data_IF_850060426750
#
_entry.id   IF_850060426750
#
_cell.length_a   1.000
_cell.length_b   1.000
_cell.length_c   1.000
_cell.angle_alpha   90.00
_cell.angle_beta   90.00
_cell.angle_gamma   90.00
#
_symmetry.space_group_name_H-M   'P 1'
#
loop_
_entity.id
_entity.type
_entity.pdbx_description
1 polymer ?
#
# COMPACT_ATOMS: atom_id res chain seq x y z
N UNK A 1 -32.98 61.78 0.45
CA UNK A 1 -32.85 61.89 -1.45
C UNK A 1 -31.93 61.20 -2.01
N UNK A 2 -32.42 59.72 -2.70
CA UNK A 2 -31.77 58.66 -3.33
C UNK A 2 -30.21 58.52 -3.18
N UNK A 3 -29.58 57.65 -2.63
CA UNK A 3 -28.36 56.95 -2.70
C UNK A 3 -28.69 55.59 -3.36
N UNK A 4 -27.96 55.71 -4.61
CA UNK A 4 -27.99 54.54 -5.40
C UNK A 4 -28.35 53.19 -5.42
N UNK A 5 -28.57 52.08 -6.06
CA UNK A 5 -28.49 51.06 -5.79
C UNK A 5 -27.76 50.16 -6.64
N UNK A 6 -26.97 48.64 -6.20
CA UNK A 6 -26.71 47.73 -7.05
C UNK A 6 -24.79 47.84 -7.00
N UNK A 7 -24.41 47.25 -6.79
CA UNK A 7 -22.93 45.99 -6.58
C UNK A 7 -23.53 45.00 -6.14
N UNK A 8 -24.72 44.31 -7.01
CA UNK A 8 -24.79 42.73 -6.37
C UNK A 8 -23.88 41.35 -7.14
N UNK A 9 -22.92 40.65 -6.74
CA UNK A 9 -23.27 39.55 -7.19
C UNK A 9 -21.77 39.30 -8.50
N UNK A 10 -20.50 38.69 -8.21
CA UNK A 10 -19.88 37.85 -8.64
C UNK A 10 -18.42 37.47 -8.16
N UNK A 11 -18.63 37.66 -6.68
CA UNK A 11 -17.44 36.53 -6.38
C UNK A 11 -17.17 35.19 -6.00
N UNK A 12 -16.42 34.31 -6.72
CA UNK A 12 -15.34 33.61 -6.29
C UNK A 12 -16.10 32.39 -6.52
N UNK A 13 -16.44 30.85 -6.93
CA UNK A 13 -16.75 29.94 -7.12
C UNK A 13 -15.59 28.62 -8.26
N UNK A 14 -14.75 28.88 -7.39
CA UNK A 14 -13.67 27.43 -8.35
C UNK A 14 -12.94 27.01 -7.26
N UNK A 15 -13.22 26.60 -6.41
CA UNK A 15 -12.45 25.91 -5.29
C UNK A 15 -13.27 24.58 -4.51
N UNK A 16 -13.47 23.64 -5.42
CA UNK A 16 -13.66 21.99 -4.74
C UNK A 16 -13.74 21.05 -5.85
N UNK A 17 -12.12 21.22 -5.96
CA UNK A 17 -11.72 19.47 -7.11
C UNK A 17 -10.35 19.09 -6.01
N UNK A 18 -9.79 19.91 -4.99
CA UNK A 18 -8.42 19.39 -4.84
C UNK A 18 -8.39 18.50 -3.85
N UNK A 19 -9.78 17.58 -3.27
CA UNK A 19 -9.65 16.62 -1.78
C UNK A 19 -9.37 15.17 -2.23
N UNK A 20 -9.52 14.83 -4.00
CA UNK A 20 -9.57 13.83 -3.70
C UNK A 20 -8.32 13.33 -3.93
N UNK A 21 -7.66 13.87 -4.21
CA UNK A 21 -5.75 14.00 -5.15
C UNK A 21 -5.03 13.77 -3.32
N UNK A 22 -5.45 14.52 -2.60
CA UNK A 22 -4.82 14.09 -1.43
C UNK A 22 -4.90 13.29 -0.82
N UNK A 23 -5.74 12.57 -0.67
CA UNK A 23 -5.93 11.24 -0.05
C UNK A 23 -5.94 10.09 -0.97
N UNK A 24 -5.32 10.20 -2.18
CA UNK A 24 -4.54 9.24 -2.32
C UNK A 24 -3.29 8.81 -2.65
N UNK A 25 -2.43 10.34 -2.38
CA UNK A 25 -1.32 10.69 -2.17
C UNK A 25 -0.80 10.20 -1.08
N UNK A 26 -1.57 10.74 0.35
CA UNK A 26 -1.76 9.95 1.80
C UNK A 26 -1.46 8.90 1.41
N UNK A 27 -2.48 8.21 1.42
CA UNK A 27 -2.74 6.23 0.45
C UNK A 27 -1.59 5.52 0.65
N UNK A 28 -0.81 6.28 -0.23
CA UNK A 28 0.17 5.43 -1.04
C UNK A 28 1.43 5.90 -0.22
N UNK A 29 1.51 7.21 0.54
CA UNK A 29 2.85 7.75 1.29
C UNK A 29 2.69 6.48 2.86
N UNK A 30 1.36 6.45 3.40
CA UNK A 30 1.13 5.04 4.26
C UNK A 30 1.15 3.94 3.89
N UNK A 31 0.68 3.39 3.08
CA UNK A 31 1.46 1.85 1.99
C UNK A 31 2.88 1.78 2.02
N UNK A 32 3.83 3.20 1.53
CA UNK A 32 5.27 3.01 1.45
C UNK A 32 5.38 2.63 2.56
N UNK A 33 5.18 3.73 3.95
CA UNK A 33 5.82 3.85 4.95
C UNK A 33 5.38 2.42 5.96
N UNK A 34 4.29 1.89 6.42
CA UNK A 34 3.41 0.57 6.70
C UNK A 34 5.08 -0.75 6.07
N UNK A 35 4.90 -0.47 4.56
CA UNK A 35 6.07 -1.89 4.02
C UNK A 35 7.36 -1.57 4.21
N UNK A 36 7.53 -0.56 4.69
CA UNK A 36 9.24 -0.09 4.94
C UNK A 36 9.30 -0.12 6.36
N UNK A 37 8.91 0.25 7.25
CA UNK A 37 8.68 -0.44 9.00
C UNK A 37 8.59 -1.87 9.09
N UNK A 38 8.34 -2.65 7.94
CA UNK A 38 8.04 -3.98 8.07
C UNK A 38 9.45 -4.44 7.52
N UNK A 39 9.88 -3.98 6.43
CA UNK A 39 10.67 -4.16 5.69
C UNK A 39 11.82 -4.23 5.17
N UNK A 40 11.79 -3.02 5.38
CA UNK A 40 13.53 -2.19 5.21
C UNK A 40 15.10 -2.76 5.76
N UNK A 41 15.51 -2.50 5.33
CA UNK A 41 17.10 -2.87 5.70
C UNK A 41 17.91 -1.71 5.19
N UNK A 42 18.97 -1.78 6.15
CA UNK A 42 19.97 -0.43 5.90
C UNK A 42 20.95 -0.77 4.51
N UNK A 43 21.40 -2.58 4.48
CA UNK A 43 22.00 -2.46 3.21
C UNK A 43 21.57 -2.29 2.25
N UNK A 44 20.21 -2.68 2.12
CA UNK A 44 19.30 -2.97 0.80
C UNK A 44 18.05 -2.02 1.32
N UNK A 45 17.42 -1.07 0.78
CA UNK A 45 16.81 -0.66 0.90
C UNK A 45 15.26 -0.82 0.26
N UNK A 46 14.43 -1.07 0.64
CA UNK A 46 13.21 -1.36 0.45
C UNK A 46 12.72 -0.64 -1.19
N UNK A 47 12.44 -0.81 -1.87
CA UNK A 47 12.17 0.16 -3.47
C UNK A 47 10.77 -0.30 -3.04
N UNK A 48 9.54 0.33 -3.36
CA UNK A 48 8.18 0.04 -3.41
C UNK A 48 7.86 1.00 -4.28
N UNK A 49 7.45 0.33 -5.52
CA UNK A 49 6.36 0.88 -6.90
C UNK A 49 6.47 -0.42 -7.77
N UNK A 50 5.25 -0.22 -8.68
CA UNK A 50 4.01 0.88 -8.28
C UNK A 50 3.27 0.62 -7.10
N UNK A 51 2.51 1.53 -6.95
CA UNK A 51 1.05 1.40 -5.95
C UNK A 51 -0.26 2.18 -6.89
N UNK A 52 -1.04 0.81 -6.77
CA UNK A 52 -2.17 1.18 -7.34
C UNK A 52 -2.88 0.25 -5.88
N UNK A 53 -4.42 1.98 -5.92
CA UNK A 53 -5.18 1.71 -4.72
C UNK A 53 -6.67 1.52 -5.61
N UNK A 54 -7.55 1.16 -4.74
CA UNK A 54 -8.87 0.61 -5.38
C UNK A 54 -9.93 0.68 -3.59
N UNK A 55 -10.04 1.45 -3.63
CA UNK A 55 -10.92 1.65 -2.41
C UNK A 55 -10.34 1.57 -1.14
N UNK A 56 -10.23 0.35 -0.50
CA UNK A 56 -9.54 -0.23 0.43
C UNK A 56 -8.69 -1.21 0.46
N UNK A 57 -8.57 -1.21 -1.05
CA UNK A 57 -7.34 -2.42 -1.15
C UNK A 57 -6.14 -1.61 -2.49
N UNK A 58 -4.89 -2.33 -2.37
CA UNK A 58 -4.03 -1.87 -2.87
C UNK A 58 -3.10 -2.95 -3.37
N UNK A 59 -2.07 -2.64 -4.34
CA UNK A 59 -1.11 -3.63 -4.54
C UNK A 59 -0.06 -2.68 -4.75
N UNK A 60 1.27 -3.07 -4.15
CA UNK A 60 2.15 -2.72 -4.43
C UNK A 60 3.15 -3.65 -4.43
N UNK A 61 4.33 -3.03 -5.89
CA UNK A 61 5.33 -3.63 -5.82
C UNK A 61 6.46 -3.15 -5.14
N UNK A 62 6.98 -4.05 -4.90
CA UNK A 62 8.75 -4.07 -4.19
C UNK A 62 9.80 -4.69 -4.52
N UNK A 63 10.51 -4.10 -4.36
CA UNK A 63 12.37 -4.32 -4.63
C UNK A 63 12.99 -4.71 -3.47
N UNK A 64 14.27 -5.51 -2.89
CA UNK A 64 14.88 -5.36 -1.74
C UNK A 64 15.86 -5.89 -2.16
N UNK A 65 17.87 -5.99 -2.84
CA UNK A 65 18.75 -6.37 -2.56
C UNK A 65 18.92 -7.72 -3.71
N UNK A 66 18.09 -7.78 -4.96
CA UNK A 66 17.88 -8.19 -5.75
C UNK A 66 16.69 -8.83 -6.37
N UNK A 67 16.18 -9.21 -5.14
CA UNK A 67 14.40 -9.68 -5.30
C UNK A 67 13.66 -9.06 -5.11
N UNK A 68 12.19 -9.09 -5.26
CA UNK A 68 10.90 -8.36 -5.80
C UNK A 68 9.75 -9.28 -5.90
N UNK A 69 8.72 -8.33 -5.29
CA UNK A 69 7.35 -8.90 -5.68
C UNK A 69 6.34 -8.37 -5.67
N UNK A 70 5.30 -8.19 -5.22
CA UNK A 70 3.82 -7.20 -5.05
C UNK A 70 3.02 -7.85 -4.30
N UNK A 71 2.75 -6.78 -3.15
CA UNK A 71 1.86 -7.07 -2.09
C UNK A 71 0.40 -6.88 -1.95
N UNK A 72 0.01 -7.72 -1.92
CA UNK A 72 -1.53 -7.49 -1.57
C UNK A 72 -1.75 -6.46 -0.18
N UNK A 73 -2.70 -5.76 -0.63
CA UNK A 73 -2.66 -4.91 0.97
C UNK A 73 -4.24 -4.61 1.08
N UNK A 74 -4.78 -4.22 1.84
CA UNK A 74 -6.23 -3.90 2.74
C UNK A 74 -6.01 -2.70 3.51
N UNK A 75 -6.97 -1.63 3.87
CA UNK A 75 -6.83 -0.75 4.63
C UNK A 75 -7.89 -0.99 5.82
N UNK A 76 -7.65 -1.10 7.03
CA UNK A 76 -7.88 -1.57 8.04
C UNK A 76 -8.32 -0.61 9.17
N UNK A 77 -8.89 -0.34 9.86
CA UNK A 77 -8.87 0.68 11.08
C UNK A 77 -7.17 1.37 11.84
N UNK A 78 -6.43 0.19 11.68
CA UNK A 78 -5.34 0.08 11.70
C UNK A 78 -3.95 0.97 10.84
N UNK A 79 -4.48 1.38 9.96
CA UNK A 79 -3.67 1.59 8.19
C UNK A 79 -3.57 0.38 7.22
N UNK A 80 -3.06 0.08 6.47
CA UNK A 80 -2.92 -0.47 5.62
C UNK A 80 -1.77 -1.65 5.94
N UNK A 81 -2.41 -2.76 5.59
CA UNK A 81 -1.58 -4.07 6.09
C UNK A 81 -1.39 -5.44 4.95
N UNK A 82 -0.14 -5.70 4.74
CA UNK A 82 0.04 -6.52 3.40
C UNK A 82 -0.42 -7.92 4.08
N UNK A 83 -1.95 -8.58 3.26
CA UNK A 83 -2.28 -9.81 3.39
C UNK A 83 -1.50 -10.83 2.87
N UNK A 84 -0.64 -10.74 1.79
CA UNK A 84 -0.33 -11.96 0.97
C UNK A 84 0.66 -11.12 -0.79
N UNK A 85 2.24 -11.60 -0.46
CA UNK A 85 3.19 -11.51 -1.39
C UNK A 85 3.36 -12.75 -2.35
N UNK A 86 3.42 -12.12 -3.50
CA UNK A 86 3.51 -13.00 -4.62
C UNK A 86 4.34 -12.28 -5.95
N UNK A 87 5.52 -13.53 -6.58
CA UNK A 87 6.07 -12.97 -7.68
C UNK A 87 5.00 -12.31 -9.04
N UNK A 88 3.62 -12.94 -8.81
CA UNK A 88 2.84 -12.34 -10.32
C UNK A 88 1.84 -12.58 -9.41
N UNK A 89 0.55 -11.49 -9.56
CA UNK A 89 -0.76 -11.05 -8.69
C UNK A 89 -1.75 -11.59 -10.13
N UNK A 90 -2.46 -12.64 -9.76
CA UNK A 90 -3.38 -13.48 -10.39
C UNK A 90 -4.78 -12.96 -9.04
N UNK A 91 -6.03 -13.03 -10.32
CA UNK A 91 -7.62 -12.58 -9.86
C UNK A 91 -7.96 -13.64 -8.64
N UNK A 92 -7.23 -15.15 -8.26
CA UNK A 92 -7.38 -15.81 -7.69
C UNK A 92 -6.81 -15.82 -6.25
N UNK A 93 -5.79 -15.17 -6.47
CA UNK A 93 -4.92 -14.31 -5.72
C UNK A 93 -5.43 -13.39 -4.89
N UNK A 94 -6.35 -12.23 -5.66
CA UNK A 94 -6.74 -11.34 -4.97
C UNK A 94 -7.83 -11.56 -4.21
N UNK A 95 -9.00 -12.44 -4.63
CA UNK A 95 -10.21 -13.20 -4.29
C UNK A 95 -9.72 -14.14 -3.20
N UNK A 96 -8.63 -14.34 -3.18
CA UNK A 96 -8.13 -15.41 -2.12
C UNK A 96 -7.56 -14.49 -0.63
N UNK A 97 -7.48 -13.31 -1.39
CA UNK A 97 -6.92 -11.79 -0.14
C UNK A 97 -7.94 -11.34 0.63
N UNK A 98 -9.91 -11.76 0.24
CA UNK A 98 -10.40 -10.85 0.26
C UNK A 98 -11.13 -10.12 -0.81
N UNK A 99 -10.28 -9.85 -1.51
CA UNK A 99 -10.96 -8.46 -2.68
C UNK A 99 -12.05 -9.04 -2.98
N UNK A 100 -12.42 -7.96 -3.10
CA UNK A 100 -14.23 -8.60 -4.11
C UNK A 100 -13.75 -8.18 -5.92
N UNK A 101 -14.51 -9.12 -6.44
CA UNK A 101 -13.99 -9.44 -7.63
C UNK A 101 -13.80 -8.07 -8.66
N UNK A 102 -15.21 -7.23 -8.62
CA UNK A 102 -15.26 -6.55 -8.96
C UNK A 102 -13.78 -5.02 -8.99
N UNK A 103 -13.39 -5.61 -7.91
CA UNK A 103 -12.14 -4.75 -7.30
C UNK A 103 -10.98 -5.18 -7.83
N UNK A 104 -10.81 -6.76 -7.60
CA UNK A 104 -9.92 -7.60 -8.33
C UNK A 104 -9.49 -7.09 -10.14
N UNK A 105 -10.72 -7.22 -10.36
CA UNK A 105 -10.31 -6.87 -12.00
C UNK A 105 -9.79 -5.45 -12.22
N UNK A 106 -10.20 -4.50 -11.49
CA UNK A 106 -9.61 -3.19 -11.26
C UNK A 106 -8.10 -3.10 -10.65
N UNK A 107 -8.08 -3.50 -9.86
CA UNK A 107 -6.83 -3.29 -9.89
C UNK A 107 -5.68 -4.17 -10.95
N UNK A 108 -5.90 -5.45 -11.31
CA UNK A 108 -5.50 -5.98 -12.02
C UNK A 108 -5.34 -4.55 -13.64
N UNK A 109 -6.26 -4.10 -13.70
CA UNK A 109 -5.94 -3.36 -14.63
C UNK A 109 -5.33 -2.45 -14.31
N UNK A 110 -5.26 -1.37 -13.69
CA UNK A 110 -4.47 0.04 -13.14
C UNK A 110 -2.77 -0.94 -13.03
N UNK A 111 -2.74 -1.69 -12.29
CA UNK A 111 -1.77 -2.48 -11.97
C UNK A 111 -0.46 -2.69 -13.49
N UNK A 112 -1.60 -3.44 -14.48
CA UNK A 112 -0.68 -3.56 -15.73
C UNK A 112 -1.06 -1.82 -16.56
N UNK A 113 -1.51 -0.92 -16.23
CA UNK A 113 -1.14 0.15 -16.60
C UNK A 113 0.33 0.74 -16.19
N UNK A 114 0.03 0.49 -14.79
CA UNK A 114 1.30 0.86 -13.99
C UNK A 114 2.44 0.55 -14.52
N UNK A 115 3.00 -0.40 -14.35
CA UNK A 115 4.09 -1.34 -14.62
C UNK A 115 4.25 -1.62 -16.32
N UNK A 116 3.65 -0.73 -17.27
CA UNK A 116 4.12 -0.43 -18.74
C UNK A 116 5.19 1.02 -18.19
N UNK A 117 4.83 1.58 -17.24
CA UNK A 117 5.56 2.87 -16.86
C UNK A 117 7.15 2.56 -16.77
N UNK A 118 7.05 1.04 -16.00
CA UNK A 118 8.63 0.36 -15.46
C UNK A 118 9.28 -0.20 -16.66
N UNK A 119 10.45 -0.28 -16.57
CA UNK A 119 11.59 -0.83 -17.37
C UNK A 119 11.21 -2.57 -17.55
N UNK A 120 11.23 -3.34 -18.17
CA UNK A 120 11.29 -4.45 -18.30
C UNK A 120 12.14 -5.08 -17.04
N UNK A 121 13.08 -4.51 -16.79
CA UNK A 121 14.31 -5.32 -15.80
C UNK A 121 13.46 -5.13 -13.81
N UNK A 122 12.98 -4.27 -14.22
CA UNK A 122 12.37 -4.17 -13.03
C UNK A 122 11.22 -5.03 -12.53
N UNK A 123 10.23 -5.51 -13.61
CA UNK A 123 9.00 -6.05 -13.58
C UNK A 123 9.55 -7.47 -13.91
N UNK A 124 10.46 -7.64 -14.60
CA UNK A 124 10.94 -9.13 -14.08
C UNK A 124 11.74 -9.87 -13.11
N UNK A 125 12.25 -8.05 -12.05
CA UNK A 125 13.03 -8.54 -10.93
C UNK A 125 11.41 -8.80 -10.10
N UNK A 126 10.70 -8.18 -9.94
CA UNK A 126 9.18 -8.21 -8.99
C UNK A 126 8.66 -9.53 -9.57
N UNK A 127 8.79 -9.94 -11.00
CA UNK A 127 8.08 -11.85 -11.07
C UNK A 127 9.55 -12.41 -10.46
N UNK A 128 10.35 -12.29 -9.67
CA UNK A 128 11.67 -13.72 -9.65
C UNK A 128 11.46 -13.84 -8.50
N UNK A 129 9.58 -13.83 -7.40
CA UNK A 129 9.87 -14.36 -6.17
C UNK A 129 8.69 -15.45 -6.40
N UNK A 130 9.63 -16.65 -6.20
CA UNK A 130 8.99 -18.41 -6.83
C UNK A 130 7.89 -18.32 -5.65
N UNK A 131 7.23 -17.88 -5.12
CA UNK A 131 6.11 -18.18 -3.31
C UNK A 131 5.29 -17.55 -3.54
N UNK A 132 4.07 -17.89 -2.43
CA UNK A 132 3.55 -17.21 -1.76
C UNK A 132 3.63 -17.05 -0.96
N UNK A 133 3.56 -16.14 0.08
CA UNK A 133 3.93 -15.86 1.75
C UNK A 133 2.32 -15.80 1.80
N UNK A 134 1.48 -16.40 2.92
CA UNK A 134 0.64 -15.55 3.51
C UNK A 134 1.10 -15.08 4.81
N UNK A 135 0.75 -13.70 5.07
CA UNK A 135 1.60 -13.21 6.12
C UNK A 135 0.17 -13.88 7.40
N UNK A 136 0.20 -14.35 8.60
CA UNK A 136 0.04 -14.95 9.19
C UNK A 136 -0.29 -13.80 10.57
N UNK A 137 -1.49 -13.41 10.76
CA UNK A 137 -1.75 -12.44 12.19
C UNK A 137 -1.26 -12.61 13.19
N UNK A 138 -0.46 -13.64 13.44
CA UNK A 138 -0.47 -13.96 14.91
C UNK A 138 1.76 -14.25 15.15
N UNK A 139 2.19 -13.18 15.43
CA UNK A 139 3.36 -12.99 16.04
C UNK A 139 3.22 -12.84 17.14
N UNK A 140 1.94 -13.68 18.03
CA UNK A 140 2.68 -13.37 19.81
C UNK A 140 4.16 -13.87 19.89
N UNK A 141 5.17 -12.64 20.21
CA UNK A 141 6.55 -12.58 20.72
C UNK A 141 6.23 -13.39 22.31
N UNK A 142 6.76 -14.48 22.39
CA UNK A 142 6.67 -14.48 24.09
C UNK A 142 7.69 -13.54 24.31
N UNK A 143 7.21 -12.80 25.58
CA UNK A 143 8.02 -12.10 26.59
C UNK A 143 8.93 -12.87 26.79
N UNK A 144 10.43 -12.66 26.83
CA UNK A 144 11.41 -13.34 27.68
C UNK A 144 11.00 -12.79 29.48
N UNK A 145 10.26 -14.06 29.98
CA UNK A 145 10.51 -13.66 31.14
C UNK A 145 11.95 -14.13 31.85
N UNK A 146 12.52 -13.05 31.51
CA UNK A 146 14.13 -13.32 32.88
C UNK A 146 13.32 -12.93 33.94
N UNK A 147 13.05 -13.93 34.67
CA UNK A 147 13.10 -13.55 35.96
C UNK A 147 14.13 -15.14 36.66
N UNK A 148 14.57 -15.24 37.35
CA UNK A 148 15.05 -14.37 38.95
C UNK A 148 17.07 -14.66 39.30
N UNK A 149 17.05 -13.80 39.32
CA UNK A 149 18.40 -13.34 40.29
C UNK A 149 18.47 -13.71 41.90
N UNK A 150 18.24 -14.55 42.42
CA UNK A 150 18.34 -14.73 44.01
C UNK A 150 18.77 -16.20 44.38
N UNK A 151 20.42 -15.48 44.79
CA UNK A 151 21.17 -16.56 45.85
C UNK A 151 20.77 -16.78 47.23
N UNK A 152 20.94 -17.99 47.91
CA UNK A 152 21.22 -18.27 48.47
C UNK A 152 21.48 -19.92 49.38
N UNK A 153 22.42 -19.88 50.08
CA UNK A 153 22.74 -21.22 50.94
C UNK A 153 23.19 -22.55 50.13
#
# INVERSE_FOLDING_TARGET
MRITRKYLGAALFVATLFSANMALADDTSDIIHSLKATWDKADNPLAVKPVVIVEQYAIAGWQQGGRGGRAILQKSSHGWQAQLCAGEITTHLLLQAGVPANHAKRLLTDLNVAEKAMTSKEVAQMSSFEGVIKMDQHSHHPASSSSEHASHH
#
